data_IF_858149423151
#
_entry.id   IF_858149423151
#
_cell.length_a   1.000
_cell.length_b   1.000
_cell.length_c   1.000
_cell.angle_alpha   90.00
_cell.angle_beta   90.00
_cell.angle_gamma   90.00
#
_symmetry.space_group_name_H-M   'P 1'
#
loop_
_entity.id
_entity.type
_entity.pdbx_description
1 polymer ?
#
# COMPACT_ATOMS: atom_id res chain seq x y z
N UNK A 1 2.14 -22.30 18.70
CA UNK A 1 2.30 -20.79 18.04
C UNK A 1 1.50 -19.81 18.08
N UNK A 2 2.01 -19.00 17.99
CA UNK A 2 0.64 -17.14 17.99
C UNK A 2 1.44 -16.26 17.17
N UNK A 3 0.65 -16.76 15.70
CA UNK A 3 0.98 -15.42 14.79
C UNK A 3 -0.75 -15.24 14.09
N UNK A 4 -0.36 -14.81 12.57
CA UNK A 4 -1.46 -14.30 11.94
C UNK A 4 -2.49 -15.60 11.04
N UNK A 5 -1.31 -16.76 11.06
CA UNK A 5 -1.41 -17.84 9.96
C UNK A 5 -3.07 -18.48 10.61
N UNK A 6 -4.08 -18.91 9.57
CA UNK A 6 -5.30 -19.64 10.12
C UNK A 6 -4.69 -20.75 11.13
N UNK A 7 -4.06 -21.45 10.81
CA UNK A 7 -3.53 -22.46 11.48
C UNK A 7 -2.82 -22.93 12.57
N UNK A 8 -2.39 -21.21 13.68
CA UNK A 8 -2.41 -20.66 14.47
C UNK A 8 -2.82 -21.74 15.77
N UNK A 9 -2.26 -22.06 17.08
CA UNK A 9 -3.09 -22.22 18.15
C UNK A 9 -3.48 -21.51 18.47
N UNK A 10 -3.03 -19.94 18.62
CA UNK A 10 -3.70 -18.20 18.84
C UNK A 10 -3.54 -17.91 17.16
N UNK A 11 -4.49 -17.46 17.06
CA UNK A 11 -4.65 -16.68 15.57
C UNK A 11 -4.47 -15.06 16.51
N UNK A 12 -3.70 -14.28 15.96
CA UNK A 12 -3.41 -12.62 15.90
C UNK A 12 -3.14 -11.93 14.50
N UNK A 13 -4.09 -11.35 14.31
CA UNK A 13 -4.19 -10.82 13.12
C UNK A 13 -3.91 -9.61 13.16
N UNK A 14 -3.04 -8.90 12.30
CA UNK A 14 -2.79 -7.56 12.35
C UNK A 14 -3.96 -6.32 11.67
N UNK A 15 -4.87 -6.94 10.87
CA UNK A 15 -6.45 -6.63 10.84
C UNK A 15 -7.68 -8.17 10.61
N UNK A 16 -8.59 -7.16 10.52
CA UNK A 16 -9.67 -8.31 9.82
C UNK A 16 -10.60 -7.55 8.98
N UNK A 17 -10.85 -8.24 7.92
CA UNK A 17 -11.74 -7.52 6.83
C UNK A 17 -13.13 -8.09 7.22
N UNK A 18 -13.90 -7.28 7.81
CA UNK A 18 -15.89 -7.39 8.10
C UNK A 18 -16.47 -6.86 6.93
N UNK A 19 -17.32 -7.55 6.66
CA UNK A 19 -18.32 -7.10 5.83
C UNK A 19 -19.11 -5.96 6.31
N UNK A 20 -19.52 -4.96 6.23
CA UNK A 20 -20.46 -3.53 6.55
C UNK A 20 -22.30 -4.40 6.28
N UNK A 21 -22.56 -4.07 7.23
CA UNK A 21 -24.21 -4.27 7.28
C UNK A 21 -24.65 -3.49 6.22
N UNK A 22 -24.19 -1.78 6.06
CA UNK A 22 -24.77 -0.94 5.35
C UNK A 22 -23.69 -0.47 4.59
N UNK A 23 -23.33 -0.83 3.35
CA UNK A 23 -22.36 -0.08 2.24
C UNK A 23 -22.53 1.05 2.32
N UNK A 24 -21.39 1.70 2.29
CA UNK A 24 -21.29 3.37 2.04
C UNK A 24 -21.63 3.86 0.68
N UNK A 25 -22.42 4.79 0.55
CA UNK A 25 -22.26 5.45 -0.38
C UNK A 25 -21.68 6.34 -1.40
N UNK A 26 -20.80 5.36 -1.95
CA UNK A 26 -19.75 6.29 -2.87
C UNK A 26 -20.11 5.50 -4.37
N UNK A 27 -19.82 7.00 -5.12
CA UNK A 27 -19.45 6.72 -6.66
C UNK A 27 -17.42 6.32 -6.61
N UNK A 28 -17.57 5.04 -6.94
CA UNK A 28 -16.44 4.38 -7.40
C UNK A 28 -15.96 4.50 -8.12
N UNK A 29 -16.51 4.50 -9.29
CA UNK A 29 -16.38 5.13 -10.68
C UNK A 29 -15.97 6.61 -10.92
N UNK A 30 -16.64 7.74 -10.18
CA UNK A 30 -15.89 9.07 -10.45
C UNK A 30 -14.41 8.85 -9.45
N UNK A 31 -14.29 8.02 -8.33
CA UNK A 31 -13.13 8.07 -7.99
C UNK A 31 -12.03 7.40 -8.42
N UNK A 32 -12.33 6.34 -9.16
CA UNK A 32 -11.16 5.72 -9.66
C UNK A 32 -11.04 6.64 -11.01
N UNK A 33 -11.67 7.23 -11.66
CA UNK A 33 -11.38 8.37 -12.75
C UNK A 33 -10.26 9.49 -12.19
N UNK A 34 -10.60 9.69 -11.06
CA UNK A 34 -9.94 10.70 -10.76
C UNK A 34 -8.34 10.46 -10.40
N UNK A 35 -8.40 9.24 -9.97
CA UNK A 35 -6.97 8.44 -10.07
C UNK A 35 -6.05 8.31 -11.23
N UNK A 36 -4.78 9.25 -11.16
CA UNK A 36 -4.44 9.35 -12.87
C UNK A 36 -3.22 8.55 -12.20
N UNK A 37 -2.46 7.64 -11.48
CA UNK A 37 -1.78 7.04 -11.46
C UNK A 37 -1.32 6.08 -11.23
N UNK A 38 -1.05 4.52 -11.20
CA UNK A 38 -1.17 3.73 -11.05
C UNK A 38 -1.11 2.69 -9.90
N UNK A 39 0.37 2.44 -9.23
CA UNK A 39 0.86 2.04 -8.29
C UNK A 39 1.98 3.32 -7.67
N UNK A 40 1.90 2.81 -5.96
CA UNK A 40 2.68 3.60 -5.47
C UNK A 40 3.24 2.36 -4.27
N UNK A 41 4.26 2.07 -4.21
CA UNK A 41 4.73 1.88 -2.67
C UNK A 41 5.95 2.61 -2.18
N UNK A 42 4.94 2.42 -0.74
CA UNK A 42 5.67 3.15 0.12
C UNK A 42 6.97 2.16 1.00
N UNK A 43 8.41 2.25 1.20
CA UNK A 43 9.31 1.42 1.69
C UNK A 43 9.92 2.48 2.69
N UNK A 44 10.04 2.11 4.04
CA UNK A 44 11.22 2.54 4.83
C UNK A 44 12.48 2.31 4.75
N UNK A 45 12.77 0.46 4.88
CA UNK A 45 13.66 -0.70 4.74
C UNK A 45 14.10 -1.11 3.60
N UNK A 46 14.93 -0.59 2.61
CA UNK A 46 15.71 -1.33 1.31
C UNK A 46 16.01 -2.20 1.53
N UNK A 47 16.66 -2.65 2.61
CA UNK A 47 17.26 -4.21 2.89
C UNK A 47 16.88 -4.84 3.27
N UNK A 48 15.89 -5.70 2.94
CA UNK A 48 15.34 -6.83 3.55
C UNK A 48 15.68 -8.10 2.90
N UNK A 49 15.54 -9.68 3.74
CA UNK A 49 15.74 -11.03 3.30
C UNK A 49 14.70 -11.63 1.97
N UNK A 50 13.89 -10.87 1.64
CA UNK A 50 12.44 -11.66 0.91
C UNK A 50 12.33 -10.85 -0.37
N UNK A 51 14.10 -10.02 -0.51
CA UNK A 51 13.78 -9.50 -2.25
C UNK A 51 13.02 -9.00 -2.70
N UNK A 52 11.99 -8.18 -2.54
CA UNK A 52 10.83 -7.36 -2.46
C UNK A 52 11.45 -6.68 -3.33
N UNK A 53 12.47 -5.77 -3.41
CA UNK A 53 13.27 -4.47 -4.40
C UNK A 53 13.28 -5.34 -5.80
N UNK A 54 13.81 -6.76 -5.75
CA UNK A 54 14.05 -7.27 -6.96
C UNK A 54 12.76 -7.82 -7.79
N UNK A 55 11.46 -7.99 -6.97
CA UNK A 55 10.36 -7.93 -7.08
C UNK A 55 9.64 -6.86 -8.06
N UNK A 56 9.73 -5.64 -7.32
CA UNK A 56 9.53 -4.38 -7.85
C UNK A 56 10.28 -3.93 -8.91
N UNK A 57 11.69 -4.18 -8.83
CA UNK A 57 12.06 -3.64 -9.83
C UNK A 57 11.81 -4.49 -11.39
N UNK A 58 11.54 -5.61 -11.35
CA UNK A 58 11.03 -6.73 -12.15
C UNK A 58 9.47 -6.00 -12.76
N UNK A 59 8.47 -6.08 -11.67
CA UNK A 59 7.38 -5.40 -12.08
C UNK A 59 7.51 -3.84 -12.67
N UNK A 60 8.52 -3.21 -12.36
CA UNK A 60 8.82 -1.97 -13.18
C UNK A 60 8.55 -1.73 -14.63
N UNK A 61 8.86 -3.35 -15.03
CA UNK A 61 9.48 -3.13 -16.60
C UNK A 61 8.04 -3.22 -17.35
N UNK A 62 6.81 -3.63 -16.77
CA UNK A 62 5.77 -3.50 -16.96
C UNK A 62 4.49 -2.47 -16.89
N UNK A 63 5.13 -2.29 -15.27
CA UNK A 63 3.56 -1.05 -15.31
C UNK A 63 4.51 -0.17 -13.94
N UNK A 64 3.95 0.95 -14.55
CA UNK A 64 4.36 2.19 -13.65
C UNK A 64 4.56 2.10 -12.34
N UNK A 65 5.56 1.65 -11.24
CA UNK A 65 5.49 1.95 -9.89
C UNK A 65 6.34 3.07 -9.16
N UNK A 66 5.16 3.90 -8.43
CA UNK A 66 6.13 5.06 -7.65
C UNK A 66 6.57 4.60 -6.49
N UNK A 67 8.06 4.53 -5.95
CA UNK A 67 8.05 4.58 -5.33
C UNK A 67 8.73 5.49 -4.33
N UNK A 68 7.96 5.40 -2.92
CA UNK A 68 8.58 6.49 -1.81
C UNK A 68 8.80 5.69 -0.96
N UNK A 69 9.91 6.74 -0.15
CA UNK A 69 11.04 6.05 0.65
C UNK A 69 12.40 7.10 1.00
N UNK A 70 13.37 6.81 1.60
CA UNK A 70 14.17 7.39 2.01
C UNK A 70 15.53 7.00 1.05
N UNK A 71 15.74 8.20 0.53
CA UNK A 71 16.66 8.79 -0.80
C UNK A 71 15.58 7.96 -2.25
N UNK A 72 14.56 7.75 -2.04
CA UNK A 72 13.52 7.39 -3.49
C UNK A 72 13.42 8.69 -4.34
N UNK A 73 13.01 8.30 -5.35
CA UNK A 73 12.38 9.81 -6.80
C UNK A 73 11.49 10.68 -6.11
N UNK A 74 10.54 9.23 -5.56
CA UNK A 74 9.37 10.61 -4.86
C UNK A 74 9.80 11.05 -3.51
N UNK A 75 10.81 10.79 -2.59
CA UNK A 75 10.91 11.01 -1.42
C UNK A 75 10.46 10.13 -0.12
N UNK A 76 10.29 10.79 1.04
CA UNK A 76 9.56 10.28 1.92
C UNK A 76 7.98 10.67 2.43
N UNK A 77 7.43 9.62 2.90
CA UNK A 77 6.22 9.72 4.14
C UNK A 77 6.59 9.70 5.20
N UNK A 78 7.12 10.75 5.92
CA UNK A 78 7.57 11.14 7.08
C UNK A 78 6.24 10.58 8.35
N UNK A 79 6.58 9.96 9.51
CA UNK A 79 5.89 9.28 9.84
C UNK A 79 4.94 10.52 10.83
N UNK A 80 5.74 11.80 10.69
CA UNK A 80 5.07 12.68 11.49
C UNK A 80 3.93 13.65 10.40
N UNK A 81 3.87 13.26 9.58
CA UNK A 81 3.08 13.04 8.57
C UNK A 81 2.65 12.92 7.49
N UNK A 82 2.43 11.51 8.10
CA UNK A 82 1.86 10.03 7.10
C UNK A 82 0.39 10.21 7.00
N UNK A 83 -0.52 10.61 7.87
CA UNK A 83 -1.75 10.95 7.45
C UNK A 83 -1.99 11.55 5.99
N UNK A 84 -0.87 12.40 6.06
CA UNK A 84 -1.22 13.64 5.05
C UNK A 84 -0.38 12.86 3.67
N UNK A 85 0.45 12.19 4.07
CA UNK A 85 0.80 11.63 2.62
C UNK A 85 0.28 10.24 2.40
N UNK A 86 -0.64 9.67 3.50
CA UNK A 86 -1.32 8.27 2.39
C UNK A 86 -3.00 9.01 2.06
N UNK A 87 -3.12 10.15 2.80
CA UNK A 87 -4.12 10.71 2.31
C UNK A 87 -4.34 11.45 0.08
N UNK A 88 -3.14 11.93 -0.07
CA UNK A 88 -2.43 12.13 -1.32
C UNK A 88 -2.12 10.72 -2.19
N UNK A 89 -1.41 9.88 -1.35
CA UNK A 89 -1.66 8.74 -1.96
C UNK A 89 -2.74 7.95 -2.87
N UNK A 90 -3.76 7.78 -1.32
CA UNK A 90 -5.21 7.01 -1.99
C UNK A 90 -5.80 7.94 -2.93
N UNK A 91 -5.77 9.59 -2.79
CA UNK A 91 -6.42 10.06 -3.99
C UNK A 91 -5.96 10.28 -5.55
N UNK A 92 -4.60 9.76 -5.34
CA UNK A 92 -3.80 9.98 -6.53
C UNK A 92 -3.63 8.18 -7.26
N UNK A 93 -3.62 7.42 -6.79
CA UNK A 93 -2.93 6.09 -7.06
C UNK A 93 -4.52 5.38 -6.78
N UNK A 94 -3.65 4.22 -7.57
CA UNK A 94 -5.53 3.64 -7.75
C UNK A 94 -4.83 2.02 -7.04
N UNK A 95 -3.71 1.44 -6.75
CA UNK A 95 -3.31 0.89 -5.97
C UNK A 95 -2.20 0.84 -5.36
N UNK A 96 -1.78 0.61 -3.90
CA UNK A 96 -0.61 0.66 -2.69
C UNK A 96 -0.59 -0.32 -2.35
#
# INVERSE_FOLDING_TARGET
MICFRNDADIQNSYGLLRKRLIPPDRDYSAILKSKTRLVAWIVSNNVTQSRRNDYVSELQKYIQVDIYGQGQQFGECPREHDAECMKNISANYKFY
#
